data_IF_669017728839
#
_entry.id   IF_669017728839
#
_cell.length_a   1.000
_cell.length_b   1.000
_cell.length_c   1.000
_cell.angle_alpha   90.00
_cell.angle_beta   90.00
_cell.angle_gamma   90.00
#
_symmetry.space_group_name_H-M   'P 1'
#
loop_
_entity.id
_entity.type
_entity.pdbx_description
1 polymer ?
#
# COMPACT_ATOMS: atom_id res chain seq x y z
N UNK A 1 -12.30 7.09 -11.42
CA UNK A 1 -11.22 6.78 -12.66
C UNK A 1 -9.77 7.22 -11.64
N UNK A 2 -9.04 6.98 -11.54
CA UNK A 2 -7.75 6.66 -11.84
C UNK A 2 -6.87 7.97 -12.02
N UNK A 3 -6.48 9.21 -12.04
CA UNK A 3 -6.00 10.24 -12.86
C UNK A 3 -4.33 10.54 -12.45
N UNK A 4 -4.40 10.46 -10.49
CA UNK A 4 -3.22 10.57 -10.14
C UNK A 4 -2.66 9.70 -9.37
N UNK A 5 -1.34 9.07 -9.09
CA UNK A 5 -0.76 7.86 -8.10
C UNK A 5 0.28 8.80 -8.10
N UNK A 6 0.53 9.10 -6.04
CA UNK A 6 1.74 9.05 -5.77
C UNK A 6 2.42 7.55 -5.57
N UNK A 7 3.37 7.87 -5.98
CA UNK A 7 4.52 6.58 -5.51
C UNK A 7 5.65 6.74 -4.84
N UNK A 8 5.38 6.78 -3.36
CA UNK A 8 6.87 6.96 -2.40
C UNK A 8 7.57 6.10 -3.18
N UNK A 9 9.11 6.56 -2.64
CA UNK A 9 10.01 5.69 -3.37
C UNK A 9 11.55 5.90 -2.94
N UNK A 10 12.54 4.86 -2.19
CA UNK A 10 13.53 4.89 -1.98
C UNK A 10 14.65 4.46 -2.04
N UNK A 11 14.29 3.91 -3.55
CA UNK A 11 15.27 3.33 -5.04
C UNK A 11 15.28 1.72 -3.98
N UNK A 12 14.81 1.48 -2.75
CA UNK A 12 14.65 -0.25 -2.00
C UNK A 12 14.49 -1.16 -3.40
N UNK A 13 14.68 -2.22 -3.30
CA UNK A 13 13.65 -3.64 -4.09
C UNK A 13 12.33 -3.12 -3.80
N UNK A 14 11.85 -3.14 -2.71
CA UNK A 14 9.99 -3.31 -2.60
C UNK A 14 9.72 -1.83 -3.17
N UNK A 15 10.24 -1.25 -3.17
CA UNK A 15 9.64 0.51 -3.73
C UNK A 15 10.18 0.23 -5.07
N UNK A 16 10.65 -0.56 -6.03
CA UNK A 16 11.01 -0.58 -7.00
C UNK A 16 9.86 -1.60 -7.59
N UNK A 17 9.29 -2.33 -6.99
CA UNK A 17 8.15 -3.21 -7.45
C UNK A 17 6.90 -2.36 -7.08
N UNK A 18 6.95 -1.49 -6.72
CA UNK A 18 5.48 -0.62 -6.22
C UNK A 18 5.80 0.35 -7.32
N UNK A 19 6.79 1.21 -7.87
CA UNK A 19 7.29 1.64 -9.05
C UNK A 19 7.18 1.09 -10.12
N UNK A 20 7.13 0.07 -10.81
CA UNK A 20 6.72 -1.04 -12.08
C UNK A 20 5.31 -1.27 -11.68
N UNK A 21 4.76 -1.40 -10.50
CA UNK A 21 3.41 -1.41 -10.47
C UNK A 21 2.51 -0.37 -11.09
N UNK A 22 2.79 1.02 -10.19
CA UNK A 22 2.15 1.89 -10.25
C UNK A 22 2.50 2.39 -12.28
N UNK A 23 3.16 2.15 -12.77
CA UNK A 23 3.96 2.67 -13.75
C UNK A 23 2.73 2.06 -14.80
N UNK A 24 2.73 0.56 -15.01
CA UNK A 24 1.60 -0.46 -15.91
C UNK A 24 0.25 0.34 -14.95
N UNK A 25 -0.19 0.70 -13.99
CA UNK A 25 -1.34 1.00 -13.64
C UNK A 25 -2.04 2.59 -14.45
N UNK A 26 -0.55 3.42 -14.45
CA UNK A 26 -1.05 4.74 -14.87
C UNK A 26 -1.00 4.78 -16.85
N UNK A 27 0.01 3.40 -17.36
CA UNK A 27 0.01 3.53 -18.53
C UNK A 27 -1.82 2.88 -18.84
N UNK A 28 -2.21 2.27 -18.15
CA UNK A 28 -3.46 1.57 -18.58
C UNK A 28 -4.46 2.16 -18.22
N UNK A 29 -4.66 3.24 -17.47
CA UNK A 29 -5.62 4.32 -17.52
C UNK A 29 -5.41 5.37 -17.98
N UNK A 30 -4.37 5.93 -18.48
CA UNK A 30 -3.84 7.29 -18.52
C UNK A 30 -3.48 8.19 -17.42
N UNK A 31 -3.11 7.92 -16.80
CA UNK A 31 -2.84 8.41 -14.91
C UNK A 31 -1.53 8.95 -15.00
N UNK A 32 -1.51 9.98 -14.44
CA UNK A 32 0.22 11.14 -14.09
C UNK A 32 0.51 10.22 -12.80
N UNK A 33 2.10 10.25 -13.22
CA UNK A 33 2.29 9.24 -11.55
C UNK A 33 3.52 11.00 -10.99
N UNK A 34 2.96 10.72 -9.67
CA UNK A 34 3.83 11.20 -8.65
C UNK A 34 4.78 10.65 -7.94
N UNK A 35 6.10 10.80 -8.42
CA UNK A 35 7.52 10.27 -7.47
C UNK A 35 7.69 11.05 -6.53
N UNK A 36 7.60 10.50 -5.03
CA UNK A 36 7.95 11.29 -4.00
C UNK A 36 9.12 10.46 -3.31
N UNK A 37 10.45 11.38 -2.72
CA UNK A 37 11.29 10.29 -2.10
C UNK A 37 11.79 11.54 -0.95
N UNK A 38 11.47 10.79 0.16
CA UNK A 38 11.21 11.47 1.28
C UNK A 38 12.67 10.99 2.11
N UNK A 39 13.06 12.30 2.91
CA UNK A 39 14.81 11.64 3.56
C UNK A 39 14.31 12.21 4.77
N UNK A 40 14.26 11.00 5.58
CA UNK A 40 13.69 10.77 7.08
C UNK A 40 14.23 11.38 8.07
N UNK A 41 13.96 12.82 8.45
CA UNK A 41 14.69 14.14 9.30
C UNK A 41 14.74 13.08 10.98
N UNK A 42 14.33 11.75 11.09
CA UNK A 42 15.13 11.02 12.35
C UNK A 42 16.00 10.69 11.81
N UNK A 43 16.31 10.16 11.22
CA UNK A 43 17.96 9.71 10.95
C UNK A 43 19.27 10.20 10.70
N UNK A 44 18.48 11.87 10.56
CA UNK A 44 19.41 13.13 10.98
C UNK A 44 19.82 13.59 12.49
N UNK A 45 18.55 13.37 13.29
CA UNK A 45 18.38 13.72 14.58
C UNK A 45 18.82 12.52 15.50
N UNK A 46 19.47 11.22 15.29
CA UNK A 46 20.14 10.30 16.40
C UNK A 46 21.15 10.50 16.79
N UNK A 47 20.95 10.27 18.20
CA UNK A 47 22.05 10.42 19.10
C UNK A 47 23.49 9.81 19.02
N UNK A 48 23.09 8.83 18.11
CA UNK A 48 24.11 7.68 18.22
C UNK A 48 25.31 8.51 17.11
N UNK A 49 24.56 9.36 16.11
CA UNK A 49 25.19 9.67 15.20
C UNK A 49 26.18 10.61 15.70
N UNK A 50 25.54 11.45 16.68
CA UNK A 50 26.16 12.45 17.67
C UNK A 50 27.00 12.28 18.07
N UNK A 51 27.12 10.85 19.17
CA UNK A 51 28.30 10.00 20.17
C UNK A 51 29.44 9.78 19.35
N UNK A 52 29.38 9.57 18.22
CA UNK A 52 30.50 8.56 17.62
C UNK A 52 31.18 10.34 16.93
N UNK A 53 30.37 11.51 16.90
CA UNK A 53 31.69 12.35 16.82
C UNK A 53 32.25 13.37 17.71
N UNK A 54 31.89 12.65 19.07
CA UNK A 54 31.94 13.16 20.31
C UNK A 54 33.12 12.21 20.99
N UNK A 55 32.89 11.27 20.38
CA UNK A 55 34.37 10.33 21.27
C UNK A 55 35.33 9.78 21.34
N UNK A 56 35.86 10.69 19.76
CA UNK A 56 37.36 10.59 19.09
C UNK A 56 38.10 11.66 19.53
N UNK A 57 37.86 12.56 20.35
CA UNK A 57 38.69 13.93 20.77
C UNK A 57 39.17 14.27 19.49
N UNK A 58 37.99 14.32 18.10
CA UNK A 58 38.10 15.17 16.88
C UNK A 58 37.25 16.58 16.92
N UNK A 59 37.50 17.79 16.94
CA UNK A 59 37.05 18.75 17.13
C UNK A 59 35.53 17.87 16.05
N UNK A 60 33.80 18.49 16.35
CA UNK A 60 33.01 18.41 16.01
C UNK A 60 33.34 18.94 14.54
N UNK A 61 32.97 17.88 13.43
CA UNK A 61 32.85 18.16 12.11
C UNK A 61 31.41 19.39 11.89
N UNK A 62 31.55 20.49 12.02
CA UNK A 62 30.15 21.23 12.21
C UNK A 62 29.38 20.87 10.57
N UNK A 63 29.97 19.86 9.39
CA UNK A 63 28.98 19.55 8.28
C UNK A 63 28.65 18.27 8.51
N UNK A 64 28.66 17.46 9.84
CA UNK A 64 28.23 15.73 9.54
C UNK A 64 26.97 15.71 9.35
N UNK A 65 25.75 16.57 10.07
CA UNK A 65 24.60 16.30 9.47
C UNK A 65 24.51 16.63 8.14
N UNK A 66 24.76 17.64 7.76
CA UNK A 66 25.04 18.22 6.14
C UNK A 66 25.39 16.95 4.86
N UNK A 67 26.59 16.61 5.47
CA UNK A 67 27.34 15.15 4.74
C UNK A 67 26.35 14.34 4.37
N UNK A 68 25.12 13.82 5.77
CA UNK A 68 24.46 12.65 5.70
C UNK A 68 23.21 12.95 4.86
N UNK A 69 22.88 14.69 4.99
CA UNK A 69 21.69 14.85 3.98
C UNK A 69 21.95 14.26 2.25
N UNK A 70 23.06 15.33 2.09
CA UNK A 70 23.28 15.01 1.09
C UNK A 70 23.30 13.94 0.09
N UNK A 71 23.65 13.18 1.06
CA UNK A 71 24.21 11.45 0.48
C UNK A 71 22.47 11.04 0.53
N UNK A 72 21.90 11.20 1.07
CA UNK A 72 20.08 10.82 1.37
C UNK A 72 19.60 11.51 0.51
N UNK A 73 19.84 12.30 0.06
CA UNK A 73 18.94 13.26 -0.91
C UNK A 73 19.64 12.94 -2.29
N UNK A 74 20.93 12.55 -2.44
CA UNK A 74 21.42 12.08 -3.78
C UNK A 74 20.77 10.95 -4.13
N UNK A 75 20.64 10.11 -3.03
CA UNK A 75 19.96 8.50 -3.12
C UNK A 75 18.24 9.20 -3.41
N UNK A 76 17.88 9.90 -2.90
CA UNK A 76 16.28 10.46 -3.19
C UNK A 76 16.20 10.36 -4.92
N UNK A 77 17.57 11.51 -5.33
CA UNK A 77 17.36 12.15 -6.67
C UNK A 77 17.46 10.81 -7.88
N UNK A 78 18.36 9.60 -7.31
CA UNK A 78 18.45 8.93 -8.04
C UNK A 78 17.28 7.66 -8.28
N UNK A 79 16.89 7.59 -6.76
CA UNK A 79 15.51 6.90 -7.16
C UNK A 79 14.15 7.45 -7.90
N UNK A 80 14.10 8.37 -7.79
CA UNK A 80 13.17 9.21 -8.56
C UNK A 80 13.73 9.17 -10.13
N UNK A 81 15.20 9.26 -10.39
CA UNK A 81 15.47 9.13 -11.56
C UNK A 81 15.67 7.66 -12.43
N UNK A 82 15.56 7.00 -11.55
CA UNK A 82 14.99 5.57 -11.82
C UNK A 82 13.65 5.18 -11.91
N UNK A 83 12.25 5.59 -11.50
CA UNK A 83 11.15 6.03 -11.66
C UNK A 83 10.80 6.82 -13.34
N UNK A 84 11.42 7.88 -13.39
CA UNK A 84 11.49 8.61 -14.36
C UNK A 84 11.74 7.63 -15.90
N UNK A 85 12.48 7.53 -15.57
CA UNK A 85 12.91 6.70 -16.67
C UNK A 85 12.25 5.44 -17.36
N UNK A 86 11.64 4.15 -15.98
CA UNK A 86 10.42 3.96 -16.18
C UNK A 86 9.28 3.81 -16.94
N UNK A 87 8.61 5.48 -16.44
CA UNK A 87 7.62 6.16 -16.60
C UNK A 87 7.83 6.06 -18.84
N UNK A 88 8.97 6.77 -18.62
CA UNK A 88 9.55 7.55 -20.39
C UNK A 88 9.42 6.40 -21.16
N UNK A 89 10.12 4.93 -20.24
CA UNK A 89 9.95 3.72 -21.04
C UNK A 89 8.33 3.23 -20.88
N UNK A 90 7.30 3.64 -20.70
CA UNK A 90 6.35 3.06 -21.24
C UNK A 90 5.57 4.38 -21.33
N UNK A 91 5.56 5.32 -21.67
CA UNK A 91 5.32 6.55 -22.38
C UNK A 91 4.08 7.06 -21.42
N UNK A 92 4.50 7.08 -20.12
CA UNK A 92 3.41 7.42 -18.88
C UNK A 92 4.20 8.91 -18.32
N UNK A 93 2.65 10.05 -18.25
CA UNK A 93 3.38 11.29 -17.41
C UNK A 93 3.79 10.89 -16.27
N UNK A 94 4.97 11.98 -15.90
CA UNK A 94 5.49 11.85 -14.26
C UNK A 94 6.39 13.18 -13.85
N UNK A 95 6.11 13.30 -12.81
CA UNK A 95 6.84 14.09 -11.88
C UNK A 95 7.53 13.43 -11.00
N UNK A 96 8.47 14.16 -10.45
CA UNK A 96 9.38 13.73 -8.74
C UNK A 96 9.55 15.06 -7.73
N UNK A 97 9.59 14.71 -6.44
CA UNK A 97 9.97 15.60 -5.69
C UNK A 97 10.82 14.77 -4.82
N UNK A 98 11.96 15.55 -4.11
CA UNK A 98 12.38 14.86 -2.42
C UNK A 98 12.22 16.46 -1.71
N UNK A 99 11.31 15.18 -0.39
CA UNK A 99 11.44 16.34 0.60
C UNK A 99 11.61 15.68 2.15
N UNK A 100 11.64 16.35 3.03
CA UNK A 100 12.20 16.30 4.20
C UNK A 100 11.37 15.84 5.64
N UNK A 101 11.05 15.09 6.20
CA UNK A 101 10.17 15.16 7.12
C UNK A 101 10.09 13.65 7.84
N UNK A 102 9.07 13.53 8.55
CA UNK A 102 8.60 12.14 8.81
C UNK A 102 8.07 11.42 7.83
N UNK A 103 8.65 10.34 7.22
CA UNK A 103 8.30 10.06 6.25
C UNK A 103 7.11 9.39 6.07
N UNK A 104 5.99 8.46 6.94
CA UNK A 104 4.96 7.95 6.75
C UNK A 104 3.71 10.16 6.60
N UNK A 105 4.05 10.64 6.94
CA UNK A 105 3.36 11.52 7.35
C UNK A 105 3.55 12.41 6.37
N UNK A 106 4.35 12.64 5.78
CA UNK A 106 5.24 13.89 4.24
C UNK A 106 4.15 12.96 3.20
N UNK A 107 4.26 11.37 3.28
CA UNK A 107 3.40 10.55 2.01
C UNK A 107 2.11 10.96 2.49
N UNK A 108 1.46 11.14 3.32
CA UNK A 108 -0.11 11.32 3.83
C UNK A 108 -0.45 12.70 3.20
N UNK A 109 0.25 13.71 3.35
CA UNK A 109 0.22 15.06 3.20
C UNK A 109 0.31 15.28 1.49
N UNK A 110 1.55 14.37 1.15
CA UNK A 110 1.47 14.90 -0.37
C UNK A 110 0.29 13.99 -1.03
N UNK A 111 -0.42 12.98 -0.81
CA UNK A 111 -1.39 12.44 -1.14
C UNK A 111 -2.67 12.86 -1.04
N UNK A 112 -2.78 13.95 -0.29
CA UNK A 112 -4.45 14.75 -0.37
C UNK A 112 -4.71 15.30 -1.90
N UNK A 113 -4.31 15.81 -2.76
CA UNK A 113 -4.42 15.64 -4.51
C UNK A 113 -3.96 14.38 -5.28
N UNK A 114 -4.40 13.21 -4.39
CA UNK A 114 -3.65 12.42 -5.77
C UNK A 114 -4.99 11.29 -5.17
N UNK A 115 -5.26 10.01 -6.52
CA UNK A 115 -6.34 9.29 -6.30
C UNK A 115 -6.03 7.88 -5.63
N UNK A 116 -4.55 7.13 -5.56
CA UNK A 116 -4.07 6.16 -5.10
C UNK A 116 -2.78 6.57 -4.68
N UNK A 117 -2.24 5.50 -4.00
CA UNK A 117 -0.85 5.32 -3.31
C UNK A 117 -0.40 4.36 -3.71
N UNK A 118 0.55 3.83 -4.17
CA UNK A 118 1.35 2.91 -4.88
C UNK A 118 2.40 2.68 -3.99
N UNK A 119 2.40 1.57 -3.08
CA UNK A 119 3.59 1.29 -2.06
C UNK A 119 4.22 -0.42 -2.34
N UNK A 120 5.51 -0.15 -2.75
CA UNK A 120 5.92 -2.06 -2.25
C UNK A 120 5.95 -2.52 -0.99
N UNK A 121 5.70 -3.87 -1.02
CA UNK A 121 5.69 -4.44 0.28
C UNK A 121 6.74 -5.15 0.47
N UNK A 122 7.43 -4.80 1.80
CA UNK A 122 8.53 -5.09 2.68
C UNK A 122 8.65 -6.50 2.68
N UNK A 123 9.26 -7.53 2.11
CA UNK A 123 8.98 -8.66 2.62
C UNK A 123 10.23 -9.09 3.13
N UNK A 124 10.49 -9.77 4.43
CA UNK A 124 11.66 -10.28 5.13
C UNK A 124 11.88 -11.43 4.94
N UNK A 125 12.74 -12.01 4.40
CA UNK A 125 13.22 -13.53 4.68
C UNK A 125 14.03 -13.56 5.52
N UNK A 126 13.29 -14.02 6.59
CA UNK A 126 14.01 -14.68 7.58
C UNK A 126 12.93 -15.05 8.84
N UNK A 127 13.34 -16.19 9.82
CA UNK A 127 12.83 -17.21 10.23
C UNK A 127 12.49 -16.12 11.52
N UNK A 128 12.18 -14.94 11.79
CA UNK A 128 12.03 -14.68 13.43
C UNK A 128 11.44 -13.25 13.25
N UNK A 129 10.69 -13.01 11.96
CA UNK A 129 9.74 -11.56 12.33
C UNK A 129 8.73 -12.05 11.75
N UNK A 130 7.95 -12.45 12.24
CA UNK A 130 6.71 -13.18 11.15
C UNK A 130 5.79 -12.27 11.00
N UNK A 131 5.90 -11.47 11.73
CA UNK A 131 4.25 -9.79 11.88
C UNK A 131 4.54 -8.23 11.13
N UNK A 132 5.89 -8.17 10.59
CA UNK A 132 6.04 -6.94 10.35
C UNK A 132 5.90 -6.27 8.72
N UNK A 133 4.25 -5.96 8.02
CA UNK A 133 4.44 -5.26 7.15
C UNK A 133 5.31 -3.47 7.82
N UNK A 134 6.03 -2.97 6.64
CA UNK A 134 6.76 -2.12 6.86
C UNK A 134 6.14 -1.08 7.63
N UNK A 135 6.50 -0.58 8.86
CA UNK A 135 6.06 0.67 9.78
C UNK A 135 5.62 1.72 8.72
N UNK A 136 6.55 2.22 8.03
CA UNK A 136 6.00 3.17 6.71
C UNK A 136 4.50 2.75 6.05
N UNK A 137 4.71 1.91 5.44
CA UNK A 137 3.50 1.37 5.00
C UNK A 137 2.47 1.09 5.76
N UNK A 138 2.33 0.69 6.91
CA UNK A 138 1.30 0.12 7.86
C UNK A 138 0.60 1.76 8.50
N UNK A 139 1.90 2.76 8.59
CA UNK A 139 1.46 4.05 9.60
C UNK A 139 0.57 5.13 7.96
N UNK A 140 0.75 5.21 6.67
CA UNK A 140 0.90 5.81 5.20
C UNK A 140 -1.27 4.81 5.55
N UNK A 141 -1.03 3.44 5.42
CA UNK A 141 -2.24 3.22 5.09
C UNK A 141 -3.06 3.43 6.35
N UNK A 142 -2.83 3.33 7.21
CA UNK A 142 -3.51 4.22 8.69
C UNK A 142 -4.41 5.51 8.49
N UNK A 143 -3.59 6.06 7.67
CA UNK A 143 -3.90 7.97 7.94
C UNK A 143 -4.56 8.47 6.80
N UNK A 144 -3.66 7.97 5.40
CA UNK A 144 -4.13 7.82 3.97
C UNK A 144 -5.63 8.85 4.28
N UNK A 145 -6.41 9.36 3.59
CA UNK A 145 -7.50 9.94 3.03
C UNK A 145 -7.96 9.00 1.86
N UNK A 146 -6.91 9.18 0.72
CA UNK A 146 -7.17 8.25 -0.51
C UNK A 146 -6.47 6.54 -0.17
N UNK A 147 -6.99 5.55 -1.08
CA UNK A 147 -6.98 4.33 -1.42
C UNK A 147 -5.51 4.20 -1.33
N UNK A 148 -4.49 2.91 -0.72
CA UNK A 148 -3.38 2.66 -0.72
C UNK A 148 -3.12 1.52 -0.96
N UNK A 149 -2.68 1.13 -2.39
CA UNK A 149 -1.65 -0.21 -3.21
C UNK A 149 -0.90 -0.77 -2.19
N UNK A 150 -0.84 -1.68 -1.53
CA UNK A 150 0.30 -2.36 -0.97
C UNK A 150 0.62 -3.77 -2.51
N UNK A 151 1.67 -2.97 -2.81
CA UNK A 151 2.34 -4.66 -4.01
C UNK A 151 3.00 -5.82 -3.43
N UNK A 152 2.62 -6.49 -3.99
CA UNK A 152 3.39 -8.05 -3.85
C UNK A 152 4.11 -8.37 -5.21
N UNK A 153 4.30 -9.72 -5.27
CA UNK A 153 4.81 -10.36 -6.64
C UNK A 153 3.37 -11.24 -7.20
N UNK A 154 2.98 -11.39 -8.07
CA UNK A 154 3.47 -10.39 -9.69
C UNK A 154 2.23 -9.08 -9.65
N UNK A 155 2.45 -8.28 -11.10
CA UNK A 155 1.70 -6.93 -11.77
C UNK A 155 0.10 -7.47 -11.95
N UNK A 156 -0.16 -6.86 -12.16
CA UNK A 156 -1.72 -6.71 -12.49
C UNK A 156 -1.92 -7.60 -13.61
N UNK A 157 -2.30 -8.81 -13.31
CA UNK A 157 -3.25 -10.10 -14.28
C UNK A 157 -4.82 -10.28 -14.03
N UNK A 158 -4.87 -11.10 -15.53
CA UNK A 158 -6.00 -11.10 -15.97
C UNK A 158 -7.15 -12.21 -14.48
N UNK A 159 -6.53 -12.37 -13.56
CA UNK A 159 -7.38 -12.90 -12.45
C UNK A 159 -8.24 -12.06 -11.47
N UNK A 160 -9.14 -12.81 -10.74
CA UNK A 160 -10.41 -12.10 -10.08
C UNK A 160 -9.53 -11.14 -8.90
N UNK A 161 -10.93 -10.48 -8.94
CA UNK A 161 -10.65 -9.28 -7.95
C UNK A 161 -11.48 -9.83 -6.51
N UNK A 162 -10.48 -9.95 -5.16
CA UNK A 162 -11.28 -10.78 -4.38
C UNK A 162 -11.48 -9.45 -3.07
N UNK A 163 -13.21 -9.01 -2.66
CA UNK A 163 -13.49 -8.46 -2.01
C UNK A 163 -13.51 -8.83 -0.55
N UNK A 164 -12.87 -8.86 0.45
CA UNK A 164 -13.26 -9.09 2.38
C UNK A 164 -14.10 -8.13 2.81
N UNK A 165 -15.24 -8.56 2.94
CA UNK A 165 -16.19 -7.82 3.69
C UNK A 165 -16.92 -8.56 4.81
N UNK A 166 -16.86 -7.31 5.82
CA UNK A 166 -17.47 -7.81 7.28
C UNK A 166 -18.39 -6.89 7.74
N UNK A 167 -18.98 -5.67 7.48
CA UNK A 167 -20.29 -5.81 7.39
C UNK A 167 -19.83 -4.01 7.45
N UNK A 168 -18.32 -3.45 8.42
CA UNK A 168 -17.81 -2.22 8.38
C UNK A 168 -18.52 -1.73 7.25
N UNK A 169 -18.03 0.20 8.15
CA UNK A 169 -18.11 1.39 7.39
C UNK A 169 -17.14 1.11 6.70
N UNK A 170 -15.78 0.62 6.82
CA UNK A 170 -14.72 0.85 5.53
C UNK A 170 -14.73 -0.09 4.80
N UNK A 171 -15.40 -1.68 5.19
CA UNK A 171 -15.65 -2.55 4.20
C UNK A 171 -16.97 -2.17 3.05
N UNK A 172 -17.86 -1.52 3.52
CA UNK A 172 -19.22 -0.91 2.41
C UNK A 172 -17.74 -0.17 1.67
N UNK A 173 -17.70 0.92 1.92
CA UNK A 173 -16.54 1.60 1.69
C UNK A 173 -15.84 0.84 -0.03
N UNK A 174 -14.99 -0.09 0.91
CA UNK A 174 -13.84 -1.56 0.08
C UNK A 174 -14.93 -2.27 -1.24
N UNK A 175 -16.42 -2.58 -0.35
CA UNK A 175 -17.12 -3.44 -1.56
C UNK A 175 -17.36 -2.43 -2.85
N UNK A 176 -17.61 -1.15 -2.62
CA UNK A 176 -18.34 -0.19 -3.97
C UNK A 176 -17.08 -0.33 -4.46
N UNK A 177 -15.77 0.45 -3.97
CA UNK A 177 -14.27 0.26 -4.50
C UNK A 177 -13.91 -0.65 -5.56
N UNK A 178 -14.22 -1.98 -5.02
CA UNK A 178 -14.13 -3.12 -5.81
C UNK A 178 -15.27 -3.31 -6.71
N UNK A 179 -16.50 -3.15 -7.00
CA UNK A 179 -16.77 -3.19 -7.50
C UNK A 179 -16.90 -2.55 -9.13
N UNK A 180 -16.37 -1.49 -8.50
CA UNK A 180 -15.87 -0.22 -9.64
C UNK A 180 -14.71 -0.49 -10.51
N UNK A 181 -13.76 -1.78 -9.68
CA UNK A 181 -12.63 -1.78 -10.38
C UNK A 181 -12.97 -2.80 -11.23
N UNK A 182 -13.51 -3.84 -10.37
CA UNK A 182 -13.88 -5.31 -11.17
C UNK A 182 -14.81 -4.71 -12.72
N UNK A 183 -15.71 -3.85 -12.74
CA UNK A 183 -15.95 -3.56 -14.21
C UNK A 183 -15.16 -2.76 -14.84
N UNK A 184 -14.39 -1.82 -14.03
CA UNK A 184 -13.12 -1.11 -14.59
C UNK A 184 -12.02 -1.43 -15.64
N UNK A 185 -11.41 -2.70 -14.65
CA UNK A 185 -10.75 -3.68 -14.78
C UNK A 185 -10.89 -4.86 -15.76
N UNK A 186 -11.50 -5.55 -15.79
CA UNK A 186 -12.76 -6.44 -16.37
C UNK A 186 -12.54 -7.56 -16.00
N UNK A 187 -12.51 -7.85 -14.32
CA UNK A 187 -12.09 -8.77 -13.67
C UNK A 187 -13.32 -9.34 -12.69
N UNK A 188 -13.79 -10.78 -12.97
CA UNK A 188 -14.86 -11.50 -12.05
C UNK A 188 -14.72 -11.28 -10.47
N UNK A 189 -15.44 -10.69 -9.78
CA UNK A 189 -15.44 -10.32 -8.58
C UNK A 189 -15.84 -11.77 -7.76
N UNK A 190 -14.99 -12.32 -6.76
CA UNK A 190 -15.16 -12.77 -5.40
C UNK A 190 -15.54 -12.21 -4.58
N UNK A 191 -16.74 -12.16 -3.40
CA UNK A 191 -16.84 -11.58 -2.30
C UNK A 191 -16.29 -12.99 -0.97
N UNK A 192 -15.68 -12.46 -0.25
CA UNK A 192 -15.81 -13.49 0.72
C UNK A 192 -16.13 -12.45 2.11
N UNK A 193 -16.78 -13.67 2.96
CA UNK A 193 -17.06 -13.25 4.18
C UNK A 193 -16.46 -14.22 5.27
N UNK A 194 -15.67 -14.07 5.83
CA UNK A 194 -15.64 -14.41 7.24
C UNK A 194 -15.94 -14.29 8.44
N UNK A 195 -17.37 -15.01 8.69
CA UNK A 195 -18.07 -15.24 10.04
C UNK A 195 -18.19 -16.21 9.99
N UNK A 196 -18.91 -16.87 11.72
CA UNK A 196 -20.15 -17.61 12.11
C UNK A 196 -21.07 -17.70 11.85
N UNK A 197 -21.69 -16.23 11.44
CA UNK A 197 -23.06 -15.57 10.69
C UNK A 197 -23.25 -15.17 10.00
N UNK A 198 -22.67 -15.70 8.29
CA UNK A 198 -21.94 -14.48 7.20
C UNK A 198 -23.67 -14.08 6.51
N UNK A 199 -25.06 -15.27 6.60
CA UNK A 199 -25.90 -14.94 5.98
C UNK A 199 -26.46 -13.11 5.76
N UNK A 200 -26.60 -12.02 7.03
CA UNK A 200 -26.84 -10.83 7.13
C UNK A 200 -26.07 -9.81 6.26
N UNK A 201 -24.61 -10.45 6.84
CA UNK A 201 -23.59 -9.79 5.73
C UNK A 201 -23.23 -9.79 4.25
N UNK A 202 -23.61 -11.54 3.59
CA UNK A 202 -24.18 -11.50 2.49
C UNK A 202 -25.06 -10.82 2.03
N UNK A 203 -26.60 -10.95 2.29
CA UNK A 203 -27.67 -10.21 1.58
C UNK A 203 -27.86 -9.19 1.71
N UNK A 204 -26.94 -8.34 2.64
CA UNK A 204 -26.40 -6.84 2.21
C UNK A 204 -25.32 -6.90 1.46
N UNK A 205 -24.51 -7.67 1.15
CA UNK A 205 -23.95 -7.07 0.14
C UNK A 205 -23.99 -7.70 -1.23
N UNK A 206 -25.03 -8.38 -1.49
CA UNK A 206 -25.95 -9.05 -2.49
C UNK A 206 -26.79 -8.11 -3.30
N UNK A 207 -27.75 -7.27 -1.83
CA UNK A 207 -28.82 -6.31 -2.40
C UNK A 207 -27.60 -4.92 -3.30
N UNK A 208 -26.53 -4.55 -2.59
CA UNK A 208 -25.94 -3.55 -3.48
C UNK A 208 -24.81 -4.27 -4.73
N UNK A 209 -24.47 -5.44 -4.94
CA UNK A 209 -23.91 -5.70 -6.41
C UNK A 209 -24.81 -6.27 -7.19
N UNK A 210 -26.21 -6.75 -6.76
CA UNK A 210 -27.25 -6.91 -8.11
C UNK A 210 -27.48 -5.65 -8.58
N UNK A 211 -27.22 -4.03 -8.33
CA UNK A 211 -27.25 -3.35 -9.57
C UNK A 211 -25.82 -3.09 -9.90
N UNK A 212 -25.14 -3.77 -10.30
CA UNK A 212 -23.97 -3.99 -10.83
C UNK A 212 -23.80 -4.93 -11.92
N UNK A 213 -23.52 -5.04 -13.35
CA UNK A 213 -23.49 -6.04 -14.66
C UNK A 213 -22.22 -6.39 -14.46
N UNK A 214 -21.86 -7.33 -13.23
CA UNK A 214 -20.88 -7.56 -13.19
C UNK A 214 -20.31 -9.25 -12.33
N UNK A 215 -20.15 -10.32 -12.87
CA UNK A 215 -20.22 -11.68 -12.60
C UNK A 215 -19.73 -11.94 -11.11
N UNK A 216 -20.53 -12.30 -9.73
CA UNK A 216 -19.87 -12.24 -8.49
C UNK A 216 -19.79 -13.35 -8.28
N UNK A 217 -19.08 -13.96 -7.63
CA UNK A 217 -19.26 -14.99 -6.90
C UNK A 217 -19.11 -14.88 -5.00
N UNK A 218 -19.75 -15.72 -4.29
CA UNK A 218 -20.05 -15.76 -3.22
C UNK A 218 -19.13 -16.59 -2.10
N UNK A 219 -18.36 -16.30 -1.27
CA UNK A 219 -17.82 -17.20 -0.23
C UNK A 219 -17.70 -17.06 0.50
N UNK A 220 -17.59 -17.93 1.97
CA UNK A 220 -17.85 -17.89 2.98
C UNK A 220 -16.65 -18.70 4.00
N UNK A 221 -15.93 -18.35 5.00
CA UNK A 221 -15.38 -18.95 5.49
C UNK A 221 -15.46 -18.38 6.80
N UNK A 222 -14.81 -19.54 7.67
CA UNK A 222 -14.85 -19.27 9.48
C UNK A 222 -13.44 -19.20 9.95
N UNK A 223 -12.81 -18.67 11.29
CA UNK A 223 -11.64 -18.93 11.68
C UNK A 223 -11.01 -17.27 11.71
N UNK A 224 -9.61 -17.32 11.39
CA UNK A 224 -9.25 -15.72 11.72
C UNK A 224 -8.98 -15.30 10.15
N UNK A 225 -9.87 -14.06 10.54
CA UNK A 225 -10.09 -13.16 8.92
C UNK A 225 -8.85 -13.06 7.84
N UNK A 226 -7.92 -12.42 8.91
CA UNK A 226 -6.27 -12.03 7.64
C UNK A 226 -5.85 -13.74 7.26
N UNK A 227 -6.01 -14.71 8.02
CA UNK A 227 -5.96 -16.23 6.94
C UNK A 227 -6.50 -16.37 6.21
N UNK A 228 -7.87 -15.99 6.05
CA UNK A 228 -8.75 -16.91 5.10
C UNK A 228 -8.74 -15.99 3.94
N UNK A 229 -8.73 -14.70 4.38
CA UNK A 229 -8.49 -13.72 3.11
C UNK A 229 -6.99 -14.11 1.99
N UNK A 230 -5.96 -14.20 2.48
CA UNK A 230 -4.97 -14.72 1.83
C UNK A 230 -5.08 -16.03 1.70
N UNK A 231 -5.81 -17.18 2.31
CA UNK A 231 -6.04 -18.58 1.70
C UNK A 231 -6.97 -18.16 0.69
N UNK A 232 -8.31 -17.72 0.76
CA UNK A 232 -9.10 -17.87 -0.47
C UNK A 232 -8.48 -17.03 -1.77
N UNK A 233 -7.35 -16.03 -1.42
CA UNK A 233 -6.90 -15.01 -2.53
C UNK A 233 -6.20 -15.83 -3.48
N UNK A 234 -5.02 -17.10 -3.01
CA UNK A 234 -4.75 -17.97 -2.98
C UNK A 234 -5.48 -19.40 -4.07
N UNK A 235 -6.32 -19.59 -2.95
CA UNK A 235 -7.36 -20.59 -4.08
C UNK A 235 -8.25 -20.58 -5.17
N UNK A 236 -8.35 -19.15 -5.07
CA UNK A 236 -9.07 -18.43 -6.43
C UNK A 236 -8.53 -17.38 -7.26
N UNK A 237 -7.03 -17.73 -7.52
CA UNK A 237 -5.98 -17.12 -8.55
C UNK A 237 -6.38 -15.54 -8.22
N UNK A 238 -6.57 -14.72 -7.26
CA UNK A 238 -7.13 -13.48 -7.27
C UNK A 238 -5.65 -13.04 -7.66
N UNK A 239 -5.98 -12.27 -8.33
CA UNK A 239 -4.55 -10.60 -8.96
C UNK A 239 -5.15 -9.22 -7.74
N UNK A 240 -5.79 -9.35 -6.90
CA UNK A 240 -5.81 -8.24 -6.14
C UNK A 240 -6.93 -8.17 -5.00
N UNK A 241 -6.66 -7.99 -3.97
CA UNK A 241 -7.53 -8.00 -2.78
C UNK A 241 -8.00 -6.32 -2.43
N UNK A 242 -9.35 -6.50 -2.51
CA UNK A 242 -9.73 -5.10 -2.05
C UNK A 242 -10.43 -5.77 -0.54
N UNK A 243 -10.14 -4.54 0.34
CA UNK A 243 -10.35 -4.28 1.85
C UNK A 243 -10.42 -3.38 2.48
N UNK A 244 -11.44 -3.10 3.51
CA UNK A 244 -11.35 -1.91 4.69
C UNK A 244 -9.93 -2.13 5.31
N UNK A 245 -9.46 -0.85 5.27
CA UNK A 245 -8.56 -1.05 6.88
C UNK A 245 -9.14 -0.64 7.37
N UNK A 246 -8.56 -0.85 9.14
CA UNK A 246 -8.79 -0.32 10.33
C UNK A 246 -10.43 -0.53 10.63
N UNK A 247 -10.74 -0.71 10.17
CA UNK A 247 -12.97 -1.07 10.17
C UNK A 247 -13.18 -0.73 11.60
N UNK A 248 -12.48 -1.93 12.88
CA UNK A 248 -13.21 -2.62 14.02
C UNK A 248 -12.72 -1.55 15.17
N UNK A 249 -11.80 -1.01 15.26
CA UNK A 249 -10.74 -0.23 16.16
C UNK A 249 -11.53 0.97 17.18
N UNK A 250 -11.87 0.82 18.04
CA UNK A 250 -12.39 2.04 19.10
C UNK A 250 -10.97 3.13 18.74
N UNK A 251 -11.03 4.10 19.32
CA UNK A 251 -9.66 5.14 19.13
C UNK A 251 -8.44 5.03 20.17
N UNK A 252 -8.40 3.97 20.67
CA UNK A 252 -7.34 4.34 22.57
C UNK A 252 -6.01 3.03 22.06
N UNK A 253 -6.25 2.03 20.72
CA UNK A 253 -5.08 1.03 21.24
C UNK A 253 -3.51 1.46 19.77
N UNK A 254 -3.08 1.80 19.86
CA UNK A 254 -1.83 1.70 19.03
C UNK A 254 -1.46 0.66 17.94
N UNK A 255 -2.22 -0.22 18.14
CA UNK A 255 -2.32 -1.98 17.76
C UNK A 255 -2.81 -2.25 16.18
N UNK A 256 -1.84 -2.41 15.35
CA UNK A 256 -2.71 -2.54 13.18
C UNK A 256 -3.67 -3.41 13.88
N UNK A 257 -4.45 -3.28 13.29
CA UNK A 257 -5.94 -4.31 12.56
C UNK A 257 -4.93 -5.79 12.39
N UNK A 258 -4.97 -6.58 13.01
CA UNK A 258 -4.54 -7.92 13.35
C UNK A 258 -5.02 -8.15 11.70
N UNK A 259 -6.17 -8.40 11.64
CA UNK A 259 -6.60 -8.92 9.90
C UNK A 259 -5.43 -8.04 8.58
N UNK A 260 -5.63 -6.51 8.47
CA UNK A 260 -5.12 -6.13 7.90
C UNK A 260 -3.39 -6.06 7.74
N UNK A 261 -3.16 -6.24 9.04
CA UNK A 261 -1.36 -6.62 8.70
C UNK A 261 -1.11 -7.66 8.62
N UNK A 262 -2.20 -9.50 9.25
CA UNK A 262 -2.32 -11.00 8.16
C UNK A 262 -2.28 -10.55 7.10
N UNK A 263 -3.17 -10.14 6.73
CA UNK A 263 -3.56 -10.17 5.20
C UNK A 263 -2.14 -9.55 4.00
N UNK A 264 -2.06 -8.24 4.90
CA UNK A 264 -0.38 -7.81 3.60
C UNK A 264 0.62 -8.71 4.05
N UNK A 265 0.90 -9.30 5.18
CA UNK A 265 1.91 -10.16 5.16
C UNK A 265 2.14 -11.69 4.25
N UNK A 266 0.56 -12.12 4.16
CA UNK A 266 0.66 -13.42 3.84
C UNK A 266 -0.38 -13.43 2.20
N UNK A 267 -0.63 -11.79 1.88
CA UNK A 267 -1.19 -11.86 0.24
C UNK A 267 -0.53 -12.79 -0.58
N UNK A 268 -0.96 -13.36 -1.65
CA UNK A 268 -0.14 -13.62 -2.80
C UNK A 268 -0.43 -12.71 -4.08
N UNK A 269 -1.20 -11.55 -3.70
CA UNK A 269 -1.52 -10.89 -4.63
C UNK A 269 -1.30 -8.89 -4.14
N UNK A 270 -1.56 -8.41 -4.84
CA UNK A 270 -1.91 -6.89 -4.07
C UNK A 270 -2.40 -6.73 -3.41
N UNK A 271 -2.88 -5.75 -2.43
CA UNK A 271 -3.74 -5.53 -1.35
C UNK A 271 -4.08 -3.97 -1.93
N UNK A 272 -5.34 -3.74 -2.09
CA UNK A 272 -5.92 -2.16 -2.07
C UNK A 272 -7.01 -2.27 -0.96
N UNK A 273 -6.22 -1.02 0.25
CA UNK A 273 -6.79 -0.93 1.06
C UNK A 273 -7.41 0.26 1.29
N UNK A 274 -8.92 0.26 1.31
CA UNK A 274 -9.88 1.45 1.68
C UNK A 274 -10.26 1.70 2.89
N UNK A 275 -10.42 2.72 2.92
CA UNK A 275 -10.55 3.50 4.47
C UNK A 275 -12.12 4.21 4.35
#
# INVERSE_FOLDING_TARGET
MIKRILVPTNGGEAAARGVSYAVALAARFKAHVIGLSVVDVRLLENPFVRDIATGTGTPPFLNYPDGIADVLEGRGHAALAALQAECAGAGVSCEGSVAAGVVPLVIVEQAELTDLIVMGRVTHHGERMEEFVGSTTESVARHASVPVLVTGAPGPGGGACLAAYDGSAHARNALRSAAEVAVEWGMPLRLLVVSDEPQPLLDEARGYLQSHDLPVEYETRTGKPGEQIAACAADCGATLIVMGAFGHMKLRELVVGSTTAQTLHRAPCPVLLIR
#
